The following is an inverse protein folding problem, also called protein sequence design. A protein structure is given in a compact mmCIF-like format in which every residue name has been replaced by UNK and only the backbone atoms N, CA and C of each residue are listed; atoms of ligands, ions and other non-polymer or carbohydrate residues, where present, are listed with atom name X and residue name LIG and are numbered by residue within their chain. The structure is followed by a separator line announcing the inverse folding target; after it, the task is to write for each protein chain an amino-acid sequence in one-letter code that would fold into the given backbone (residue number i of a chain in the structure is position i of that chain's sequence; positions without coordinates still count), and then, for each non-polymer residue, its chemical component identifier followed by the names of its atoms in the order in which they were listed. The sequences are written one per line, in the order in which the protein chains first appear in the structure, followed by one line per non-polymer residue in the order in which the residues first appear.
data_IF_439356218133
#
_entry.id   IF_439356218133
#
_cell.length_a   1.000
_cell.length_b   1.000
_cell.length_c   1.000
_cell.angle_alpha   90.00
_cell.angle_beta   90.00
_cell.angle_gamma   90.00
#
_symmetry.space_group_name_H-M   'P 1'
#
loop_
_entity.id
_entity.type
_entity.pdbx_description
1 polymer ?
#
# COMPACT_ATOMS: atom_id res chain seq x y z
N UNK A 1 33.96 35.98 -40.81
CA UNK A 1 34.98 34.81 -41.47
C UNK A 1 34.89 34.24 -40.06
N UNK A 2 33.48 33.06 -39.54
CA UNK A 2 33.24 31.66 -40.20
C UNK A 2 33.91 30.79 -39.13
N UNK A 3 33.65 30.26 -37.98
CA UNK A 3 34.13 28.75 -37.05
C UNK A 3 33.20 28.78 -36.52
N UNK A 4 32.65 27.70 -36.77
CA UNK A 4 31.72 26.88 -36.08
C UNK A 4 32.68 25.55 -35.41
N UNK A 5 32.49 25.35 -34.19
CA UNK A 5 33.11 24.13 -33.74
C UNK A 5 32.31 23.61 -32.65
N UNK A 6 31.35 22.73 -33.47
CA UNK A 6 30.73 21.93 -31.81
C UNK A 6 30.97 20.59 -31.93
N UNK A 7 32.14 20.26 -30.82
CA UNK A 7 32.38 19.29 -30.45
C UNK A 7 31.30 18.26 -29.65
N UNK A 8 30.19 17.22 -30.25
CA UNK A 8 31.27 15.85 -30.39
C UNK A 8 32.02 15.37 -29.46
N UNK A 9 31.36 15.07 -28.11
CA UNK A 9 31.51 14.41 -27.40
C UNK A 9 29.82 13.09 -27.03
N UNK A 10 29.57 12.02 -27.79
CA UNK A 10 29.88 10.81 -27.19
C UNK A 10 29.16 9.88 -26.61
N UNK A 11 28.09 9.48 -27.93
CA UNK A 11 27.34 8.61 -27.07
C UNK A 11 28.05 6.92 -27.43
N UNK A 12 28.13 6.49 -26.74
CA UNK A 12 28.39 5.39 -25.78
C UNK A 12 27.48 4.50 -25.30
N UNK A 13 26.41 4.76 -26.05
CA UNK A 13 25.39 3.61 -25.71
C UNK A 13 25.98 2.00 -26.05
N UNK A 14 25.83 1.48 -25.11
CA UNK A 14 26.55 0.16 -25.38
C UNK A 14 25.51 -0.84 -26.35
N UNK A 15 26.03 -1.19 -27.31
CA UNK A 15 25.43 -2.37 -28.23
C UNK A 15 25.01 -3.59 -27.38
N UNK A 16 24.25 -3.38 -27.16
CA UNK A 16 23.23 -4.49 -26.04
C UNK A 16 22.58 -5.72 -27.25
N UNK A 17 22.98 -6.60 -27.02
CA UNK A 17 22.72 -7.73 -28.07
C UNK A 17 21.33 -7.94 -28.34
N UNK A 18 20.88 -7.19 -29.09
CA UNK A 18 19.37 -7.49 -29.54
C UNK A 18 19.44 -9.32 -30.03
N UNK A 19 19.17 -9.94 -28.84
CA UNK A 19 18.91 -11.21 -29.07
C UNK A 19 17.27 -11.20 -29.93
N UNK A 20 17.30 -11.49 -31.04
CA UNK A 20 16.13 -12.00 -31.68
C UNK A 20 15.38 -12.11 -31.19
N UNK A 21 13.96 -11.07 -30.58
CA UNK A 21 12.96 -11.78 -29.30
C UNK A 21 11.99 -12.08 -30.52
N UNK A 22 12.02 -13.57 -29.94
CA UNK A 22 11.47 -14.31 -31.32
C UNK A 22 10.13 -14.06 -31.43
N UNK A 23 9.85 -13.16 -32.82
CA UNK A 23 9.03 -12.89 -33.37
C UNK A 23 7.88 -13.68 -33.97
N UNK A 24 8.39 -14.99 -33.87
CA UNK A 24 7.52 -16.30 -34.27
C UNK A 24 6.67 -16.13 -33.11
N UNK A 25 7.28 -16.65 -31.78
CA UNK A 25 6.36 -16.64 -30.65
C UNK A 25 5.69 -15.97 -30.86
N UNK A 26 5.57 -14.22 -30.32
CA UNK A 26 5.09 -13.11 -30.52
C UNK A 26 3.58 -13.72 -31.59
N UNK A 27 4.24 -13.79 -32.66
CA UNK A 27 3.00 -14.11 -34.03
C UNK A 27 2.17 -15.65 -33.27
N UNK A 28 2.87 -16.72 -33.07
CA UNK A 28 1.87 -17.88 -32.49
C UNK A 28 0.73 -17.22 -31.38
N UNK A 29 1.73 -16.10 -30.14
CA UNK A 29 0.46 -15.93 -28.87
C UNK A 29 -0.27 -15.42 -29.42
N UNK A 30 -0.30 -14.50 -30.78
CA UNK A 30 -1.25 -13.40 -31.13
C UNK A 30 -2.21 -13.96 -32.04
N UNK A 31 -2.18 -15.15 -32.41
CA UNK A 31 -2.73 -16.27 -32.97
C UNK A 31 -3.90 -16.64 -32.31
N UNK A 32 -3.09 -17.52 -31.02
CA UNK A 32 -3.29 -18.11 -30.01
C UNK A 32 -4.57 -17.35 -29.22
N UNK A 33 -4.47 -15.70 -28.68
CA UNK A 33 -4.78 -14.80 -28.42
C UNK A 33 -6.13 -14.43 -29.16
N UNK A 34 -6.34 -14.25 -30.73
CA UNK A 34 -7.33 -14.47 -31.09
C UNK A 34 -8.21 -15.55 -31.52
N UNK A 35 -7.60 -16.44 -31.46
CA UNK A 35 -8.62 -17.40 -31.55
C UNK A 35 -9.50 -17.52 -30.08
N UNK A 36 -8.68 -17.44 -28.85
CA UNK A 36 -9.24 -17.51 -27.95
C UNK A 36 -10.61 -16.54 -27.36
N UNK A 37 -10.17 -15.66 -27.70
CA UNK A 37 -10.97 -14.22 -27.19
C UNK A 37 -12.19 -14.50 -28.31
N UNK A 38 -13.53 -14.91 -27.92
CA UNK A 38 -14.49 -14.36 -29.20
C UNK A 38 -14.60 -13.34 -29.30
N UNK A 39 -14.69 -12.92 -30.71
CA UNK A 39 -15.06 -11.36 -30.71
C UNK A 39 -16.49 -11.21 -30.34
N UNK A 40 -16.76 -10.60 -28.88
CA UNK A 40 -17.78 -10.02 -28.12
C UNK A 40 -18.25 -9.06 -29.06
N UNK A 41 -19.25 -8.95 -29.52
CA UNK A 41 -19.92 -7.67 -30.42
C UNK A 41 -19.45 -6.39 -29.39
N UNK A 42 -18.78 -5.29 -29.60
CA UNK A 42 -18.42 -4.70 -28.61
C UNK A 42 -20.01 -3.97 -28.66
N UNK A 43 -20.81 -4.10 -27.36
CA UNK A 43 -21.72 -3.30 -27.21
C UNK A 43 -21.73 -2.07 -27.81
N UNK A 44 -22.69 -1.29 -28.48
CA UNK A 44 -22.52 -0.42 -28.99
C UNK A 44 -22.64 0.81 -27.68
N UNK A 45 -23.39 0.64 -26.82
CA UNK A 45 -24.16 1.42 -25.57
C UNK A 45 -22.48 1.38 -24.66
N UNK A 46 -21.81 0.86 -24.67
CA UNK A 46 -20.59 1.36 -23.48
C UNK A 46 -20.09 2.31 -23.50
N UNK A 47 -19.50 2.77 -24.81
CA UNK A 47 -19.37 4.50 -24.87
C UNK A 47 -20.33 5.06 -24.13
N UNK A 48 -21.20 5.38 -24.45
CA UNK A 48 -22.65 5.68 -24.10
C UNK A 48 -22.63 5.73 -22.28
N UNK A 49 -22.68 4.56 -22.33
CA UNK A 49 -22.19 4.97 -20.37
C UNK A 49 -21.47 5.24 -20.14
N UNK A 50 -20.54 5.27 -20.68
CA UNK A 50 -18.86 5.85 -19.91
C UNK A 50 -19.41 7.39 -19.89
N UNK A 51 -19.90 7.91 -21.00
CA UNK A 51 -19.98 9.52 -21.37
C UNK A 51 -21.35 9.62 -20.29
N UNK A 52 -22.51 8.67 -20.02
CA UNK A 52 -23.07 9.15 -18.82
C UNK A 52 -22.75 8.79 -17.13
N UNK A 53 -21.78 7.94 -17.00
CA UNK A 53 -21.51 8.21 -15.64
C UNK A 53 -20.29 9.04 -15.25
N UNK A 54 -19.67 9.91 -16.80
CA UNK A 54 -18.74 10.70 -16.80
C UNK A 54 -19.74 12.05 -16.08
N UNK A 55 -20.52 12.33 -16.85
CA UNK A 55 -21.46 13.10 -16.71
C UNK A 55 -22.71 13.59 -15.41
N UNK A 56 -22.66 12.11 -15.02
CA UNK A 56 -23.22 12.33 -13.65
C UNK A 56 -22.32 12.45 -12.30
N UNK A 57 -21.00 12.18 -12.52
CA UNK A 57 -20.02 12.27 -11.65
C UNK A 57 -19.73 14.20 -12.35
N UNK A 58 -19.59 15.05 -12.97
CA UNK A 58 -19.27 15.88 -13.00
C UNK A 58 -20.61 17.19 -12.72
N UNK A 59 -21.75 16.44 -13.18
CA UNK A 59 -22.55 16.78 -12.13
C UNK A 59 -22.61 17.17 -10.41
N UNK A 60 -21.97 15.85 -9.73
CA UNK A 60 -22.37 15.92 -8.68
C UNK A 60 -20.86 17.17 -8.04
N UNK A 61 -20.13 17.25 -8.74
CA UNK A 61 -18.99 18.10 -8.49
C UNK A 61 -19.06 19.45 -8.44
N UNK A 62 -20.24 19.86 -9.60
CA UNK A 62 -20.96 21.18 -9.82
C UNK A 62 -21.48 21.28 -8.43
N UNK A 63 -22.65 20.66 -7.93
CA UNK A 63 -23.37 21.03 -6.32
C UNK A 63 -22.61 21.21 -5.45
N UNK A 64 -21.21 20.06 -5.61
CA UNK A 64 -20.46 20.46 -4.25
C UNK A 64 -19.63 21.34 -4.11
N UNK A 65 -19.22 22.00 -5.32
CA UNK A 65 -18.38 23.57 -5.20
C UNK A 65 -19.52 24.82 -4.76
N UNK A 66 -20.98 24.21 -5.41
CA UNK A 66 -21.28 25.83 -4.39
C UNK A 66 -21.62 26.04 -3.14
N UNK A 67 -21.35 24.74 -2.43
CA UNK A 67 -21.44 24.41 -0.76
C UNK A 67 -20.13 25.17 0.01
N UNK A 68 -18.97 25.09 -0.74
CA UNK A 68 -17.88 25.64 -0.03
C UNK A 68 -17.17 26.86 -0.24
N UNK A 69 -18.47 27.65 -0.85
CA UNK A 69 -17.81 29.43 -1.37
C UNK A 69 -18.76 30.21 -0.70
N UNK A 70 -19.21 29.94 0.66
CA UNK A 70 -19.74 31.08 1.21
C UNK A 70 -19.44 31.31 3.14
N UNK A 71 -18.32 30.55 2.99
CA UNK A 71 -17.78 31.06 4.92
C UNK A 71 -16.00 31.42 4.63
N UNK A 72 -15.88 32.62 3.62
CA UNK A 72 -14.49 32.70 3.88
C UNK A 72 -15.22 34.26 3.11
N UNK A 73 -15.91 34.78 2.74
CA UNK A 73 -16.66 35.96 2.66
C UNK A 73 -17.57 36.91 3.60
N UNK A 74 -17.39 36.80 4.77
CA UNK A 74 -18.14 37.70 5.78
C UNK A 74 -17.42 37.99 7.27
N UNK A 75 -16.17 38.29 7.11
CA UNK A 75 -15.34 38.45 7.95
C UNK A 75 -14.68 40.08 7.82
N UNK A 76 -14.86 40.52 6.49
CA UNK A 76 -13.86 41.89 6.43
C UNK A 76 -15.35 42.87 6.23
N UNK A 77 -16.15 42.80 6.73
CA UNK A 77 -17.30 43.87 6.86
C UNK A 77 -17.75 44.12 7.90
N UNK A 78 -17.67 43.22 9.32
CA UNK A 78 -17.40 43.54 10.69
C UNK A 78 -16.87 44.42 11.54
N UNK A 79 -15.77 45.37 10.82
CA UNK A 79 -14.40 46.41 11.56
C UNK A 79 -14.65 47.89 11.04
N UNK A 80 -15.97 48.19 10.57
CA UNK A 80 -16.33 49.38 10.35
C UNK A 80 -17.35 50.11 10.92
N UNK A 81 -17.33 49.88 12.14
CA UNK A 81 -18.55 50.49 13.16
C UNK A 81 -18.46 50.60 14.70
N UNK A 82 -17.40 50.71 15.06
CA UNK A 82 -16.91 51.29 16.66
C UNK A 82 -16.22 52.28 17.00
N UNK A 83 -16.78 53.54 16.59
CA UNK A 83 -15.88 54.47 17.60
C UNK A 83 -15.60 54.61 18.72
N UNK A 84 -15.32 55.41 19.34
CA UNK A 84 -14.22 55.97 20.87
C UNK A 84 -14.54 55.46 21.87
N UNK A 85 -13.40 55.05 22.53
CA UNK A 85 -12.84 55.79 24.12
C UNK A 85 -12.35 54.63 24.68
N UNK A 86 -10.89 55.48 24.38
CA UNK A 86 -9.81 55.21 25.69
C UNK A 86 -8.07 55.50 25.30
N UNK A 87 -7.72 56.89 25.46
CA UNK A 87 -6.23 57.13 25.59
C UNK A 87 -5.35 56.37 26.44
N UNK A 88 -4.21 56.08 25.65
CA UNK A 88 -3.23 55.44 26.86
C UNK A 88 -2.11 55.06 25.90
N UNK A 89 -1.09 55.91 25.41
CA UNK A 89 0.47 55.84 24.68
C UNK A 89 1.86 54.93 25.10
N UNK A 90 2.01 54.45 24.06
CA UNK A 90 3.69 54.17 24.48
C UNK A 90 4.10 52.66 23.24
N UNK A 91 4.30 53.11 22.36
CA UNK A 91 5.61 52.84 21.56
C UNK A 91 6.42 52.09 21.50
N UNK A 92 6.46 50.78 21.01
CA UNK A 92 7.58 50.47 20.67
C UNK A 92 7.70 49.56 19.18
N UNK A 93 8.38 50.12 18.15
CA UNK A 93 8.40 49.55 16.86
C UNK A 93 9.49 48.37 17.34
N UNK A 94 9.40 47.25 17.01
CA UNK A 94 10.25 46.04 16.60
C UNK A 94 10.04 45.41 15.23
N UNK A 95 11.18 45.66 14.24
CA UNK A 95 10.92 44.72 13.15
C UNK A 95 11.59 43.53 13.48
N UNK A 96 11.38 42.31 12.93
CA UNK A 96 12.13 41.22 13.07
C UNK A 96 12.60 41.27 11.84
N UNK A 97 14.25 41.04 11.93
CA UNK A 97 15.04 41.07 10.24
C UNK A 97 14.76 39.86 10.18
N UNK A 98 15.32 39.51 8.31
CA UNK A 98 15.80 38.96 7.41
C UNK A 98 16.71 38.36 8.10
N UNK A 99 17.35 37.29 8.56
CA UNK A 99 19.11 36.85 8.34
C UNK A 99 18.77 34.98 8.21
N UNK A 100 18.87 34.65 6.88
CA UNK A 100 19.38 33.65 6.20
C UNK A 100 20.64 33.33 7.04
N UNK A 101 21.02 32.18 7.34
CA UNK A 101 21.68 31.52 8.06
C UNK A 101 22.94 30.75 6.83
N UNK A 102 23.74 31.18 6.23
CA UNK A 102 25.03 30.15 5.79
C UNK A 102 25.14 28.87 5.92
N UNK A 103 24.81 27.60 5.58
CA UNK A 103 25.07 25.89 5.86
C UNK A 103 26.74 25.55 5.25
N UNK A 104 27.55 25.40 6.34
CA UNK A 104 29.04 25.01 6.04
C UNK A 104 29.37 23.31 5.65
N UNK A 105 30.37 23.39 4.33
CA UNK A 105 30.71 21.97 5.01
C UNK A 105 29.93 21.04 4.86
N UNK A 106 29.41 20.05 3.86
CA UNK A 106 29.50 18.48 3.29
C UNK A 106 30.73 18.03 3.29
N UNK A 107 30.83 16.93 4.21
CA UNK A 107 32.36 16.19 4.08
C UNK A 107 32.18 15.08 3.56
N UNK A 108 33.25 14.70 2.52
CA UNK A 108 33.60 13.75 1.81
C UNK A 108 33.03 12.52 2.37
N UNK A 109 32.16 11.55 1.55
CA UNK A 109 31.76 10.10 1.72
C UNK A 109 33.06 9.69 1.13
N UNK A 110 33.75 8.30 2.00
CA UNK A 110 34.13 7.15 1.05
C UNK A 110 34.05 6.62 0.29
N UNK A 111 34.21 6.58 -0.80
CA UNK A 111 33.93 5.83 -1.84
C UNK A 111 33.85 3.74 -1.31
N UNK A 112 33.03 3.25 -1.50
CA UNK A 112 33.38 1.55 -1.54
C UNK A 112 34.04 1.06 -2.49
N UNK A 113 35.24 -0.18 -1.58
CA UNK A 113 36.47 -0.73 -2.61
C UNK A 113 35.45 -1.83 -2.89
N UNK A 114 35.15 -2.38 -4.01
CA UNK A 114 35.07 -3.34 -4.41
C UNK A 114 35.98 -4.75 -4.46
N UNK A 115 35.56 -5.05 -3.27
CA UNK A 115 36.81 -6.64 -3.33
C UNK A 115 36.22 -7.69 -4.72
N UNK A 116 36.94 -7.56 -5.18
CA UNK A 116 37.23 -9.06 -6.75
C UNK A 116 37.20 -9.80 -6.03
N UNK A 117 36.39 -10.64 -5.70
CA UNK A 117 36.49 -12.37 -5.45
C UNK A 117 36.13 -13.18 -6.69
N UNK A 118 37.63 -13.72 -6.74
CA UNK A 118 37.42 -15.03 -8.69
C UNK A 118 36.62 -16.61 -8.02
N UNK A 119 36.02 -17.36 -8.42
CA UNK A 119 35.99 -18.41 -8.45
C UNK A 119 36.55 -19.01 -9.16
N UNK A 120 37.99 -19.73 -8.88
CA UNK A 120 38.15 -20.69 -9.92
C UNK A 120 37.72 -21.77 -10.33
N UNK A 121 38.46 -22.72 -11.79
CA UNK A 121 37.50 -23.45 -11.57
C UNK A 121 37.86 -25.16 -10.99
N UNK A 122 36.39 -25.70 -10.42
CA UNK A 122 36.84 -27.34 -10.41
C UNK A 122 35.83 -28.09 -11.33
N UNK A 123 37.01 -29.28 -11.73
CA UNK A 123 36.70 -29.79 -12.53
C UNK A 123 35.45 -31.09 -12.36
N UNK A 124 34.51 -31.76 -13.71
CA UNK A 124 33.94 -32.91 -13.93
C UNK A 124 33.90 -33.90 -12.59
N UNK A 125 32.90 -33.89 -12.16
CA UNK A 125 32.12 -35.74 -12.46
C UNK A 125 30.72 -35.75 -12.63
N UNK A 126 30.61 -36.17 -13.71
CA UNK A 126 29.27 -36.67 -14.31
C UNK A 126 28.49 -37.83 -13.40
N UNK A 127 27.05 -37.79 -13.05
CA UNK A 127 26.67 -38.84 -12.20
C UNK A 127 25.90 -39.24 -13.39
N UNK A 128 26.49 -40.43 -13.43
CA UNK A 128 25.19 -41.82 -14.12
C UNK A 128 23.70 -41.44 -13.95
N UNK A 129 22.76 -41.17 -14.86
CA UNK A 129 21.33 -41.45 -15.47
C UNK A 129 20.91 -42.87 -14.58
N UNK A 130 20.44 -43.01 -13.46
CA UNK A 130 19.19 -43.88 -13.72
C UNK A 130 17.68 -44.17 -13.77
N UNK A 131 17.24 -44.64 -14.30
CA UNK A 131 15.95 -44.20 -14.38
C UNK A 131 15.06 -45.69 -13.65
N UNK A 132 14.12 -44.63 -12.88
CA UNK A 132 13.29 -45.32 -12.05
C UNK A 132 13.32 -44.95 -10.09
N UNK A 133 12.58 -43.71 -10.25
CA UNK A 133 11.77 -44.28 -8.47
C UNK A 133 10.97 -43.59 -8.66
N UNK A 134 9.84 -43.66 -8.56
CA UNK A 134 8.23 -42.38 -8.47
C UNK A 134 8.32 -41.19 -7.38
N UNK A 135 7.66 -40.02 -7.95
CA UNK A 135 8.41 -39.01 -7.71
C UNK A 135 7.45 -38.92 -6.40
N UNK A 136 7.64 -39.47 -5.28
CA UNK A 136 6.85 -38.74 -3.98
C UNK A 136 6.62 -37.35 -3.80
N UNK A 137 5.44 -36.94 -4.43
CA UNK A 137 5.00 -35.35 -4.16
C UNK A 137 5.16 -35.34 -2.57
N UNK A 138 6.24 -34.87 -2.63
CA UNK A 138 6.63 -34.28 -0.77
C UNK A 138 5.27 -33.40 -1.29
N UNK A 139 4.37 -33.28 0.20
CA UNK A 139 3.73 -32.67 0.17
C UNK A 139 3.98 -30.95 0.46
N UNK A 140 3.85 -30.26 -0.52
CA UNK A 140 3.80 -28.69 0.04
C UNK A 140 3.74 -28.31 0.96
N UNK A 141 5.34 -27.37 1.92
CA UNK A 141 5.35 -27.21 2.84
C UNK A 141 3.86 -26.04 3.37
N UNK A 142 3.57 -27.34 4.35
CA UNK A 142 1.95 -26.70 4.73
C UNK A 142 2.60 -25.60 5.71
N UNK A 143 2.38 -24.14 5.36
CA UNK A 143 2.77 -23.06 5.65
C UNK A 143 1.17 -23.34 7.40
N UNK A 144 2.49 -23.73 8.27
CA UNK A 144 1.27 -23.78 10.05
C UNK A 144 0.72 -22.44 10.21
N UNK A 145 -0.79 -22.45 9.86
CA UNK A 145 -1.75 -21.53 9.29
C UNK A 145 -1.85 -21.44 11.35
N UNK A 146 -1.91 -20.06 12.11
CA UNK A 146 -2.50 -20.33 13.20
C UNK A 146 -3.90 -19.24 13.21
N UNK A 147 -4.89 -19.44 13.44
CA UNK A 147 -6.15 -18.65 13.35
C UNK A 147 -6.20 -17.68 14.27
N UNK A 148 -6.47 -16.57 14.31
CA UNK A 148 -6.72 -15.47 15.27
C UNK A 148 -7.95 -14.74 15.39
N UNK A 149 -8.18 -14.39 16.32
CA UNK A 149 -9.91 -13.86 16.42
C UNK A 149 -9.50 -12.18 16.83
N UNK A 150 -10.02 -10.98 16.47
CA UNK A 150 -9.86 -10.02 16.99
C UNK A 150 -11.59 -9.49 16.93
N UNK A 151 -11.81 -9.76 18.27
CA UNK A 151 -13.21 -9.19 19.02
C UNK A 151 -13.86 -7.97 18.68
N UNK A 152 -12.44 -6.83 19.00
CA UNK A 152 -12.70 -5.34 18.80
C UNK A 152 -13.08 -4.78 17.23
N UNK A 153 -13.17 -5.89 16.40
CA UNK A 153 -13.56 -6.15 15.06
C UNK A 153 -14.47 -6.28 14.70
N UNK A 154 -15.75 -7.11 15.50
CA UNK A 154 -16.81 -7.93 15.33
C UNK A 154 -16.49 -9.65 15.25
N UNK A 155 -15.34 -9.73 15.59
CA UNK A 155 -15.04 -10.76 15.88
C UNK A 155 -14.50 -11.54 14.52
N UNK A 156 -13.58 -10.40 13.89
CA UNK A 156 -12.90 -10.88 12.69
C UNK A 156 -11.77 -11.87 12.81
N UNK A 157 -11.40 -13.34 11.99
CA UNK A 157 -10.72 -14.13 12.67
C UNK A 157 -9.46 -14.18 11.33
N UNK A 158 -8.55 -14.59 11.20
CA UNK A 158 -7.42 -14.19 9.86
C UNK A 158 -6.75 -15.41 10.90
N UNK A 159 -6.23 -16.41 9.53
CA UNK A 159 -4.76 -17.26 9.88
C UNK A 159 -3.52 -16.71 9.83
N UNK A 160 -2.89 -16.77 10.78
CA UNK A 160 -1.61 -16.42 10.66
C UNK A 160 -0.57 -17.03 10.13
N UNK A 161 0.73 -16.59 9.47
CA UNK A 161 1.85 -17.51 8.95
C UNK A 161 2.71 -17.68 10.11
N UNK A 162 3.27 -18.94 10.46
CA UNK A 162 4.17 -18.81 11.28
C UNK A 162 5.31 -17.87 11.79
N UNK A 163 5.55 -17.24 12.73
CA UNK A 163 6.71 -15.98 13.42
C UNK A 163 5.98 -14.57 12.88
N UNK A 164 4.71 -14.41 12.16
CA UNK A 164 3.64 -13.12 12.66
C UNK A 164 3.31 -13.10 14.14
N UNK A 165 3.43 -12.00 14.03
CA UNK A 165 3.22 -11.26 15.22
C UNK A 165 1.45 -10.49 15.10
N UNK A 166 1.06 -10.10 16.30
CA UNK A 166 -0.48 -9.40 16.44
C UNK A 166 -0.86 -8.87 16.96
N UNK A 167 -1.82 -7.27 16.84
CA UNK A 167 -2.18 -6.38 18.15
C UNK A 167 -3.02 -5.89 17.92
N UNK A 168 -4.48 -5.53 18.36
CA UNK A 168 -5.54 -4.93 18.29
C UNK A 168 -5.29 -3.83 18.71
N UNK A 169 -5.70 -2.60 17.94
CA UNK A 169 -5.69 -1.16 18.92
C UNK A 169 -7.40 -0.86 19.08
N UNK A 170 -7.83 -0.94 19.97
CA UNK A 170 -9.05 -1.11 20.30
C UNK A 170 -9.60 0.58 20.61
N UNK A 171 -10.92 0.71 19.32
CA UNK A 171 -11.29 2.34 20.17
C UNK A 171 -12.36 2.35 20.67
N UNK A 172 -13.31 3.52 20.72
CA UNK A 172 -14.48 3.52 21.65
C UNK A 172 -15.65 3.09 20.69
N UNK A 173 -15.42 3.01 18.93
CA UNK A 173 -16.06 2.00 18.85
C UNK A 173 -15.64 1.00 17.72
N UNK A 174 -16.89 -0.19 17.70
CA UNK A 174 -16.02 -1.30 17.54
C UNK A 174 -15.39 -0.94 15.82
N UNK A 175 -16.05 0.02 14.78
CA UNK A 175 -15.38 0.09 13.81
C UNK A 175 -14.21 1.38 13.33
N UNK A 176 -14.15 2.01 14.29
CA UNK A 176 -12.95 2.51 14.78
C UNK A 176 -12.03 1.75 15.18
N UNK A 177 -12.10 0.43 15.93
CA UNK A 177 -10.61 -0.18 16.35
C UNK A 177 -10.15 -0.81 15.11
N UNK A 178 -8.80 -1.00 14.86
CA UNK A 178 -7.44 -1.32 13.93
C UNK A 178 -7.05 -2.48 14.58
N UNK A 179 -7.07 -3.57 13.64
CA UNK A 179 -5.82 -5.13 13.35
C UNK A 179 -4.67 -4.56 13.14
N UNK A 180 -3.27 -5.02 13.55
CA UNK A 180 -2.58 -5.29 13.14
C UNK A 180 -2.15 -6.59 12.99
N UNK A 181 -1.17 -7.55 11.88
CA UNK A 181 -0.34 -8.26 11.84
C UNK A 181 1.04 -7.84 10.90
N UNK A 182 1.88 -8.55 11.68
CA UNK A 182 3.28 -8.15 10.81
C UNK A 182 3.97 -9.68 10.85
N UNK A 183 4.95 -9.61 9.75
CA UNK A 183 6.04 -10.72 10.05
C UNK A 183 7.20 -10.32 10.44
N UNK A 184 6.96 -9.46 11.44
CA UNK A 184 8.08 -8.80 12.39
C UNK A 184 7.43 -8.30 13.81
N UNK A 185 8.05 -8.60 15.10
CA UNK A 185 7.45 -8.10 16.27
C UNK A 185 6.82 -6.90 16.69
N UNK A 186 5.75 -6.88 17.06
CA UNK A 186 4.52 -5.87 16.80
C UNK A 186 5.28 -5.39 18.66
N UNK A 187 5.27 -3.73 18.90
CA UNK A 187 5.05 -3.10 20.00
C UNK A 187 3.63 -3.19 20.76
N UNK A 188 3.33 -3.58 21.93
CA UNK A 188 2.35 -3.86 22.32
C UNK A 188 1.75 -2.60 22.80
N UNK A 189 2.41 -1.62 23.33
CA UNK A 189 2.20 0.32 23.33
C UNK A 189 2.56 0.97 22.31
N UNK A 190 2.08 1.01 21.55
CA UNK A 190 2.39 2.56 20.34
C UNK A 190 2.83 3.66 21.32
N UNK A 191 4.22 3.51 20.96
CA UNK A 191 4.25 4.93 21.61
C UNK A 191 4.11 6.24 20.86
N UNK A 192 3.19 6.81 20.92
CA UNK A 192 2.54 7.90 20.20
C UNK A 192 2.59 9.05 20.51
N UNK A 193 3.35 10.01 19.74
CA UNK A 193 3.48 11.41 20.48
C UNK A 193 2.11 12.11 19.70
N UNK A 194 1.50 13.25 20.71
CA UNK A 194 0.12 13.91 20.22
C UNK A 194 0.53 14.00 19.24
N UNK A 195 0.91 14.38 18.29
CA UNK A 195 1.15 15.11 16.84
C UNK A 195 0.96 13.95 15.64
N UNK A 196 1.20 12.35 15.66
CA UNK A 196 1.79 12.09 14.67
C UNK A 196 -0.12 10.72 14.36
N UNK A 197 -0.35 11.67 12.94
CA UNK A 197 -0.96 10.77 12.66
C UNK A 197 -1.75 9.83 11.89
N UNK A 198 0.07 8.80 12.02
CA UNK A 198 0.49 7.72 11.42
C UNK A 198 0.98 6.55 12.51
N UNK A 199 0.35 6.74 13.64
CA UNK A 199 0.74 6.10 14.77
C UNK A 199 0.23 4.75 14.77
N UNK A 200 0.93 3.45 14.27
CA UNK A 200 0.67 1.99 14.49
C UNK A 200 1.66 1.72 15.19
N UNK A 201 2.01 0.01 15.57
CA UNK A 201 3.12 -0.69 16.27
C UNK A 201 3.86 -0.71 16.11
N UNK A 202 4.34 -0.68 14.81
CA UNK A 202 5.83 -0.51 13.98
C UNK A 202 5.97 0.40 13.76
N UNK A 203 7.91 0.57 13.93
CA UNK A 203 8.36 1.87 13.04
C UNK A 203 8.32 1.44 11.98
N UNK A 204 9.86 1.07 11.45
CA UNK A 204 10.14 1.32 10.01
C UNK A 204 10.29 -0.62 9.71
N UNK A 205 10.20 -1.11 8.46
CA UNK A 205 9.48 -2.51 8.07
C UNK A 205 11.12 -2.54 7.74
N UNK A 206 11.61 -4.03 8.21
CA UNK A 206 12.95 -4.39 8.05
C UNK A 206 12.19 -4.71 6.38
N UNK A 207 13.61 -4.83 5.52
CA UNK A 207 13.72 -5.45 4.69
C UNK A 207 13.55 -7.08 3.97
N UNK A 208 12.25 -6.91 3.40
CA UNK A 208 11.17 -8.38 3.37
C UNK A 208 9.88 -8.54 4.31
N UNK A 209 10.36 -7.51 5.01
CA UNK A 209 8.67 -7.43 6.31
C UNK A 209 7.58 -6.75 5.35
N UNK A 210 6.32 -7.18 6.18
CA UNK A 210 5.16 -6.82 5.79
C UNK A 210 4.35 -6.32 6.99
N UNK A 211 3.31 -5.29 7.01
CA UNK A 211 2.14 -5.27 7.96
C UNK A 211 1.44 -4.73 7.33
N UNK A 212 -0.04 -5.53 7.78
CA UNK A 212 -0.94 -5.62 7.74
C UNK A 212 -1.93 -5.04 8.43
N UNK A 213 -2.73 -4.77 8.13
CA UNK A 213 -4.06 -3.14 8.74
C UNK A 213 -5.01 -4.04 8.26
N UNK A 214 -5.84 -4.11 9.42
CA UNK A 214 -7.05 -5.21 9.11
C UNK A 214 -8.49 -3.68 9.77
N UNK A 215 -9.35 -3.49 9.38
CA UNK A 215 -10.48 -2.67 9.67
C UNK A 215 -11.72 -2.76 9.19
N UNK A 216 -12.62 -2.61 9.98
CA UNK A 216 -13.92 -2.95 9.68
C UNK A 216 -14.88 -1.58 9.00
N UNK A 217 -14.67 -1.48 7.50
CA UNK A 217 -15.97 -0.64 7.05
C UNK A 217 -17.06 -0.72 6.77
N UNK A 218 -17.98 0.07 7.36
CA UNK A 218 -19.28 0.12 8.03
C UNK A 218 -19.78 0.74 6.56
N UNK A 219 -19.72 0.82 5.14
CA UNK A 219 -19.91 0.79 3.99
C UNK A 219 -20.95 -0.06 3.02
N UNK A 220 -22.52 0.09 3.54
CA UNK A 220 -23.23 -0.81 2.83
C UNK A 220 -23.24 -0.76 1.00
N UNK A 221 -22.95 0.54 0.63
CA UNK A 221 -22.86 0.89 -0.77
C UNK A 221 -21.51 -0.05 -1.68
N UNK A 222 -20.48 -0.02 -0.50
CA UNK A 222 -19.38 -0.91 -0.80
C UNK A 222 -19.14 -2.38 -0.27
N UNK A 223 -20.36 -3.04 -0.07
CA UNK A 223 -20.75 -4.21 0.17
C UNK A 223 -21.56 -4.73 -1.06
N UNK A 224 -22.03 -4.01 -1.38
CA UNK A 224 -23.12 -3.97 -3.06
C UNK A 224 -21.86 -4.27 -3.69
N UNK A 225 -21.15 -3.58 -3.74
CA UNK A 225 -20.39 -3.43 -5.20
C UNK A 225 -19.07 -4.36 -5.29
N UNK A 226 -19.29 -5.28 -3.67
CA UNK A 226 -18.26 -6.12 -3.47
C UNK A 226 -18.74 -7.68 -3.35
N UNK A 227 -19.96 -7.54 -4.15
CA UNK A 227 -21.05 -8.75 -4.48
C UNK A 227 -20.29 -9.94 -5.31
N UNK A 228 -19.49 -9.41 -5.72
CA UNK A 228 -18.69 -10.74 -6.56
C UNK A 228 -17.32 -11.40 -5.60
N UNK A 229 -17.25 -11.15 -4.19
CA UNK A 229 -16.79 -12.21 -3.25
C UNK A 229 -15.15 -11.78 -2.65
N UNK A 230 -14.50 -10.83 -3.78
CA UNK A 230 -13.46 -10.34 -3.50
C UNK A 230 -12.52 -9.11 -4.40
N UNK A 231 -12.17 -8.61 -3.91
CA UNK A 231 -11.34 -7.82 -4.41
C UNK A 231 -9.96 -7.56 -3.67
N UNK A 232 -8.71 -7.57 -4.49
CA UNK A 232 -7.27 -7.71 -4.03
C UNK A 232 -6.27 -6.51 -5.70
N UNK A 233 -6.04 -5.20 -5.04
CA UNK A 233 -5.85 -4.91 -6.00
C UNK A 233 -4.52 -4.15 -5.58
N UNK A 234 -3.77 -4.32 -6.27
CA UNK A 234 -2.16 -3.59 -6.02
C UNK A 234 -2.57 -1.98 -6.16
N UNK A 235 -1.75 -1.06 -5.61
CA UNK A 235 -2.44 0.37 -4.87
C UNK A 235 -1.38 0.56 -5.35
N UNK A 236 -0.79 1.92 -5.81
CA UNK A 236 0.49 2.74 -5.47
C UNK A 236 0.49 3.01 -3.85
N UNK A 237 1.72 3.05 -3.54
CA UNK A 237 1.97 3.49 -2.20
C UNK A 237 1.54 4.59 -1.55
N UNK A 238 0.77 4.39 -0.84
CA UNK A 238 0.31 5.62 -0.09
C UNK A 238 2.17 6.22 1.04
N UNK A 239 1.53 7.68 1.80
CA UNK A 239 2.33 8.15 2.41
C UNK A 239 2.23 7.59 3.46
N UNK A 240 1.61 6.62 4.36
CA UNK A 240 1.63 5.97 5.41
C UNK A 240 2.71 4.58 5.26
N UNK A 241 2.53 3.90 3.84
CA UNK A 241 2.86 2.78 4.07
C UNK A 241 5.02 3.53 3.43
N UNK A 242 4.96 4.55 2.70
CA UNK A 242 6.38 4.88 2.21
C UNK A 242 7.13 5.54 4.04
N UNK A 243 6.26 6.04 5.01
CA UNK A 243 7.12 6.59 5.35
C UNK A 243 7.54 5.31 6.29
N UNK A 244 7.11 4.11 6.65
CA UNK A 244 7.39 2.96 7.21
C UNK A 244 8.70 2.43 6.10
N UNK A 245 9.21 2.76 4.79
CA UNK A 245 9.60 2.45 4.10
C UNK A 245 9.03 1.22 2.84
N UNK A 246 7.76 1.00 3.01
CA UNK A 246 7.01 0.41 1.99
C UNK A 246 7.79 0.62 0.74
N UNK A 247 8.14 -0.66 -0.38
CA UNK A 247 8.03 0.02 -1.56
C UNK A 247 7.13 -0.98 -2.51
N UNK A 248 5.50 -1.08 -1.65
CA UNK A 248 4.59 -2.02 -2.42
C UNK A 248 3.39 -2.11 -1.48
N UNK A 249 2.11 -1.75 -1.97
CA UNK A 249 1.30 -1.88 -1.33
C UNK A 249 -0.06 -2.77 -2.16
N UNK A 250 -0.73 -3.25 -1.09
CA UNK A 250 -1.87 -3.97 -1.59
C UNK A 250 -3.28 -3.67 -1.09
N UNK A 251 -4.41 -3.66 -1.39
CA UNK A 251 -5.97 -3.67 -0.59
C UNK A 251 -6.44 -4.55 -0.86
N UNK A 252 -6.86 -5.42 0.40
CA UNK A 252 -8.03 -6.49 -0.07
C UNK A 252 -9.40 -6.00 0.91
N UNK A 253 -10.69 -6.31 -0.13
CA UNK A 253 -11.91 -5.94 0.85
C UNK A 253 -12.55 -7.60 0.82
N UNK A 254 -13.20 -7.97 1.90
CA UNK A 254 -13.64 -9.29 2.12
C UNK A 254 -15.02 -9.12 2.96
N UNK A 255 -16.04 -9.09 2.12
CA UNK A 255 -17.70 -9.67 3.00
C UNK A 255 -17.63 -10.51 3.98
N UNK A 256 -17.65 -9.98 5.45
CA UNK A 256 -18.31 -10.77 6.54
C UNK A 256 -19.36 -10.50 7.01
N UNK A 257 -19.94 -11.61 7.75
CA UNK A 257 -21.16 -11.14 8.78
C UNK A 257 -20.75 -10.71 10.38
N UNK A 258 -21.30 -9.86 10.73
CA UNK A 258 -21.00 -8.73 12.12
C UNK A 258 -22.03 -9.01 12.45
N UNK A 259 -22.81 -9.80 13.45
CA UNK A 259 -23.74 -9.55 14.37
C UNK A 259 -25.17 -9.41 13.13
N UNK A 260 -25.06 -10.49 12.38
CA UNK A 260 -26.09 -11.09 11.59
C UNK A 260 -26.15 -9.78 10.48
N UNK A 261 -25.15 -8.73 10.15
CA UNK A 261 -24.78 -7.77 9.20
C UNK A 261 -24.05 -7.69 8.32
N UNK A 262 -24.45 -7.86 7.44
CA UNK A 262 -23.34 -7.66 6.05
C UNK A 262 -22.13 -6.31 6.43
N UNK A 263 -20.72 -7.10 6.53
CA UNK A 263 -20.09 -5.62 6.72
C UNK A 263 -18.62 -6.12 5.92
N UNK A 264 -17.76 -4.92 5.49
CA UNK A 264 -16.64 -4.57 4.74
C UNK A 264 -15.65 -5.17 5.88
N UNK A 265 -14.45 -5.49 5.33
CA UNK A 265 -13.41 -5.92 6.16
C UNK A 265 -12.26 -5.56 5.19
N UNK A 266 -11.34 -4.50 5.11
CA UNK A 266 -10.34 -3.63 4.54
C UNK A 266 -9.27 -4.04 4.98
N UNK A 267 -8.48 -4.78 4.39
CA UNK A 267 -6.82 -5.10 4.75
C UNK A 267 -6.51 -4.32 4.03
N UNK A 268 -5.17 -3.48 4.35
CA UNK A 268 -3.80 -3.04 3.64
C UNK A 268 -3.07 -3.40 4.13
N UNK A 269 -1.92 -4.04 3.16
CA UNK A 269 -0.97 -4.87 3.24
C UNK A 269 0.57 -3.46 2.67
N UNK A 270 1.49 -3.22 3.71
CA UNK A 270 2.41 -2.65 3.14
C UNK A 270 3.73 -3.34 3.49
N UNK A 271 4.27 -3.27 2.51
CA UNK A 271 5.42 -4.06 2.41
C UNK A 271 6.36 -3.76 1.93
N UNK A 272 7.84 -3.87 2.48
CA UNK A 272 9.22 -3.69 2.21
C UNK A 272 10.15 -4.49 1.64
N UNK A 273 9.98 -4.19 0.06
CA UNK A 273 11.18 -5.04 -0.85
C UNK A 273 10.54 -6.84 -0.40
N UNK A 274 9.46 -6.99 -1.11
CA UNK A 274 8.77 -8.23 -0.21
C UNK A 274 9.74 -9.25 -1.46
N UNK A 275 9.98 -10.63 -0.58
CA UNK A 275 9.96 -11.91 -1.31
C UNK A 275 8.82 -12.27 -1.96
N UNK A 276 8.81 -13.23 -3.18
CA UNK A 276 7.86 -14.00 -3.10
C UNK A 276 6.82 -14.60 -2.26
N UNK A 277 7.37 -14.80 -1.58
CA UNK A 277 7.05 -15.81 -0.54
C UNK A 277 6.16 -14.63 0.65
N UNK A 278 6.47 -13.83 0.90
CA UNK A 278 6.08 -12.68 1.41
C UNK A 278 4.65 -12.45 1.06
N UNK A 279 4.68 -12.60 -0.52
CA UNK A 279 3.56 -11.82 -1.11
C UNK A 279 2.67 -13.13 -0.75
N UNK A 280 2.99 -13.76 -0.88
CA UNK A 280 1.71 -15.12 -1.03
C UNK A 280 1.56 -15.64 0.57
N UNK A 281 2.15 -15.03 1.51
CA UNK A 281 2.26 -14.99 3.03
C UNK A 281 0.93 -14.17 3.22
N UNK A 282 1.08 -12.74 3.08
CA UNK A 282 0.22 -11.81 2.69
C UNK A 282 -1.36 -12.42 1.83
N UNK A 283 -1.31 -13.02 1.01
CA UNK A 283 -2.38 -13.29 -0.08
C UNK A 283 -3.11 -14.20 0.66
N UNK A 284 -2.60 -15.09 1.53
CA UNK A 284 -3.00 -16.32 2.52
C UNK A 284 -3.80 -15.34 3.68
N UNK A 285 -3.68 -14.80 4.25
CA UNK A 285 -3.90 -13.83 5.20
C UNK A 285 -5.41 -13.43 4.79
N UNK A 286 -4.96 -12.72 3.34
CA UNK A 286 -5.95 -11.20 2.67
C UNK A 286 -7.58 -12.57 2.51
N UNK A 287 -7.10 -14.17 2.03
CA UNK A 287 -7.77 -15.97 1.96
C UNK A 287 -8.63 -16.10 3.36
N UNK A 288 -7.96 -15.64 4.51
CA UNK A 288 -8.49 -16.16 5.21
C UNK A 288 -9.35 -15.76 6.34
N UNK A 289 -9.66 -14.27 5.98
CA UNK A 289 -10.44 -13.72 6.65
C UNK A 289 -12.12 -14.43 6.61
N UNK A 290 -12.47 -14.20 7.94
CA UNK A 290 -13.93 -14.67 8.24
C UNK A 290 -14.50 -14.16 9.65
N UNK A 291 -15.39 -14.58 9.85
CA UNK A 291 -15.86 -13.90 11.49
C UNK A 291 -16.25 -15.25 12.23
N UNK A 292 -16.55 -16.42 11.83
CA UNK A 292 -16.59 -17.72 12.35
C UNK A 292 -15.12 -18.42 12.90
N UNK A 293 -15.84 -19.41 14.01
CA UNK A 293 -14.71 -20.63 14.34
C UNK A 293 -14.18 -20.07 15.52
N UNK A 294 -13.85 -20.91 16.45
CA UNK A 294 -12.93 -20.63 17.85
C UNK A 294 -11.69 -20.56 17.57
N UNK A 295 -11.09 -19.38 18.25
CA UNK A 295 -9.56 -19.18 18.18
C UNK A 295 -9.25 -18.09 18.54
N UNK A 296 -8.12 -18.27 19.22
CA UNK A 296 -7.50 -17.60 20.33
C UNK A 296 -7.43 -15.89 20.16
N UNK A 297 -7.57 -15.44 21.20
CA UNK A 297 -8.06 -13.39 20.88
C UNK A 297 -6.61 -13.36 20.65
N UNK A 298 -6.76 -11.96 19.89
CA UNK A 298 -5.94 -11.28 19.53
C UNK A 298 -4.94 -9.95 21.11
N UNK A 299 -3.57 -10.22 20.90
CA UNK A 299 -3.22 -9.24 21.89
C UNK A 299 -3.89 -8.03 22.00
N UNK A 300 -3.62 -7.33 23.08
CA UNK A 300 -4.30 -5.96 23.04
C UNK A 300 -5.54 -5.53 23.04
N UNK A 301 -6.77 -6.39 22.65
CA UNK A 301 -8.01 -6.58 22.40
C UNK A 301 -8.51 -6.55 23.99
N UNK A 302 -9.71 -5.62 24.29
CA UNK A 302 -10.50 -5.13 25.24
C UNK A 302 -11.64 -6.27 25.48
N UNK A 303 -12.24 -7.07 25.07
CA UNK A 303 -13.67 -8.16 24.48
C UNK A 303 -13.00 -9.36 24.24
N UNK A 304 -13.39 -9.79 25.44
CA UNK A 304 -12.95 -11.69 25.25
C UNK A 304 -14.26 -12.01 25.26
#
# INVERSE_FOLDING_TARGET
MTGSDTGRYGDAYGQGHDEPVDTEVERELRVLLQRAAPDLPAPDDRMDRVRERVARTLRRRRTAALAAGLTTGLVAAALAAAPALAPGPSATVLRPATTAPPLPGAPAAPAPTLATDAPGPVAGTVPTSVPGAATSESPAPEVSARPLRFPDLGGVTVDLPAGWSSTAVPAAEPRASTGYVASEPLDPKPSCGPQQSSCGPVGRLAGGGALVTITLVGDQDMAEKLSGGRAVVETDVDKSCGLRGGTRQVVGHRIVDVANAAAVVELTACLNRPSGQTVQQVQHILDSVRTTGDAPTAPGSTRG
#
